data_IF_982146946463
#
_entry.id   IF_982146946463
#
_cell.length_a   1.000
_cell.length_b   1.000
_cell.length_c   1.000
_cell.angle_alpha   90.00
_cell.angle_beta   90.00
_cell.angle_gamma   90.00
#
_symmetry.space_group_name_H-M   'P 1'
#
loop_
_entity.id
_entity.type
_entity.pdbx_description
1 polymer ?
#
# COMPACT_ATOMS: atom_id res chain seq x y z
N UNK A 1 7.33 36.57 -16.33
CA UNK A 1 8.01 35.46 -16.38
C UNK A 1 9.24 34.96 -16.08
N UNK A 2 10.05 35.65 -15.62
CA UNK A 2 10.79 35.17 -13.88
C UNK A 2 9.97 35.02 -12.56
N UNK A 3 9.52 35.92 -11.95
CA UNK A 3 8.74 35.65 -11.06
C UNK A 3 7.57 34.03 -10.65
N UNK A 4 6.95 34.00 -11.53
CA UNK A 4 6.39 32.96 -11.87
C UNK A 4 7.13 31.68 -11.91
N UNK A 5 8.16 31.57 -12.21
CA UNK A 5 8.84 30.28 -12.07
C UNK A 5 9.40 30.39 -11.05
N UNK A 6 10.19 31.50 -10.54
CA UNK A 6 10.76 31.50 -9.14
C UNK A 6 9.75 30.82 -7.71
N UNK A 7 8.31 31.34 -8.38
CA UNK A 7 7.22 30.62 -7.23
C UNK A 7 7.12 29.24 -7.01
N UNK A 8 7.34 29.45 -8.58
CA UNK A 8 6.66 27.48 -8.97
C UNK A 8 7.77 26.56 -7.88
N UNK A 9 9.39 27.07 -8.73
CA UNK A 9 10.44 26.10 -8.28
C UNK A 9 10.49 26.42 -6.46
N UNK A 10 10.34 27.26 -5.76
CA UNK A 10 9.73 27.49 -4.39
C UNK A 10 8.82 26.50 -3.92
N UNK A 11 7.77 26.76 -4.40
CA UNK A 11 6.50 25.94 -4.23
C UNK A 11 6.75 24.01 -3.74
N UNK A 12 7.55 23.97 -5.15
CA UNK A 12 8.40 22.65 -5.64
C UNK A 12 9.01 22.07 -4.41
N UNK A 13 10.02 23.30 -4.15
CA UNK A 13 11.02 23.12 -3.46
C UNK A 13 10.28 22.61 -1.63
N UNK A 14 9.67 23.29 -1.52
CA UNK A 14 8.69 23.37 -0.37
C UNK A 14 8.16 22.25 0.24
N UNK A 15 7.13 22.07 -1.23
CA UNK A 15 6.35 20.31 -0.78
C UNK A 15 7.46 18.94 -0.87
N UNK A 16 8.12 19.47 -1.26
CA UNK A 16 9.81 18.06 -1.02
C UNK A 16 10.09 18.12 0.09
N UNK A 17 10.33 19.19 0.82
CA UNK A 17 10.80 19.50 1.80
C UNK A 17 9.63 18.61 2.99
N UNK A 18 8.75 19.51 2.59
CA UNK A 18 7.21 18.74 3.72
C UNK A 18 6.84 17.16 3.67
N UNK A 19 6.78 16.53 2.49
CA UNK A 19 7.00 15.38 1.91
C UNK A 19 8.18 14.42 2.66
N UNK A 20 9.28 14.73 2.55
CA UNK A 20 10.31 14.49 3.45
C UNK A 20 10.28 14.56 4.75
N UNK A 21 9.84 15.20 5.55
CA UNK A 21 9.62 15.15 7.13
C UNK A 21 8.67 14.48 7.15
N UNK A 22 7.35 14.37 6.51
CA UNK A 22 6.25 13.63 6.90
C UNK A 22 6.76 12.47 6.98
N UNK A 23 7.36 11.75 5.89
CA UNK A 23 8.07 10.33 5.66
C UNK A 23 8.87 10.06 6.63
N UNK A 24 9.55 10.82 7.30
CA UNK A 24 10.64 10.30 8.37
C UNK A 24 9.79 10.47 9.67
N UNK A 25 8.69 11.11 9.88
CA UNK A 25 7.91 11.13 10.99
C UNK A 25 6.90 9.40 11.26
N UNK A 26 6.53 9.30 9.63
CA UNK A 26 5.81 8.07 9.38
C UNK A 26 6.74 6.76 10.04
N UNK A 27 7.95 6.72 9.63
CA UNK A 27 9.09 5.65 10.08
C UNK A 27 9.29 5.40 11.34
N UNK A 28 9.47 6.54 12.18
CA UNK A 28 9.88 6.98 13.55
C UNK A 28 8.61 6.26 14.11
N UNK A 29 7.17 6.61 13.89
CA UNK A 29 6.42 5.62 14.07
C UNK A 29 5.80 4.17 14.22
N UNK A 30 6.22 3.40 12.97
CA UNK A 30 6.47 2.58 12.16
C UNK A 30 7.66 1.76 13.74
N UNK A 31 8.77 2.13 13.28
CA UNK A 31 9.70 1.93 14.25
C UNK A 31 9.56 1.62 15.86
N UNK A 32 8.58 2.29 16.22
CA UNK A 32 8.35 2.07 17.41
C UNK A 32 8.93 3.26 18.23
N UNK A 33 9.99 4.67 17.41
CA UNK A 33 10.86 5.37 18.63
C UNK A 33 10.03 6.37 18.56
N UNK A 34 8.86 6.97 17.89
CA UNK A 34 8.07 7.80 18.46
C UNK A 34 6.24 7.85 18.45
N UNK A 35 5.82 8.32 19.30
CA UNK A 35 4.23 7.73 19.54
C UNK A 35 3.42 9.27 18.18
N UNK A 36 2.74 8.45 18.29
CA UNK A 36 1.54 8.87 17.00
C UNK A 36 0.79 10.68 17.33
N UNK A 37 1.23 10.77 18.25
CA UNK A 37 0.25 12.22 19.01
C UNK A 37 1.57 13.12 18.41
N UNK A 38 2.57 12.76 18.79
CA UNK A 38 4.07 13.61 18.77
C UNK A 38 4.30 13.72 17.37
N UNK A 39 3.78 12.61 16.88
CA UNK A 39 4.11 12.62 15.05
C UNK A 39 3.33 13.68 14.45
N UNK A 40 2.39 13.54 14.78
CA UNK A 40 0.99 14.40 14.22
C UNK A 40 1.03 15.70 14.92
N UNK A 41 1.46 16.23 15.58
CA UNK A 41 1.52 17.60 16.23
C UNK A 41 2.74 18.06 15.57
N UNK A 42 3.78 17.29 15.16
CA UNK A 42 5.18 17.90 14.42
C UNK A 42 5.25 17.86 13.21
N UNK A 43 3.84 16.94 12.32
CA UNK A 43 3.76 17.30 10.99
C UNK A 43 2.52 18.82 10.51
N UNK A 44 1.89 18.97 11.86
CA UNK A 44 0.78 19.95 12.15
C UNK A 44 -0.43 19.71 11.52
N UNK A 45 -0.81 18.02 11.56
CA UNK A 45 -1.70 17.50 11.50
C UNK A 45 -2.73 17.21 12.16
N UNK A 46 -4.03 16.78 12.45
CA UNK A 46 -4.95 16.34 12.91
C UNK A 46 -4.65 14.45 13.62
N UNK A 47 -4.69 13.98 14.41
CA UNK A 47 -4.23 12.57 15.08
C UNK A 47 -5.01 11.49 14.08
N UNK A 48 -5.92 11.63 13.51
CA UNK A 48 -6.96 10.64 12.56
C UNK A 48 -6.49 10.90 11.41
N UNK A 49 -5.40 12.15 10.53
CA UNK A 49 -5.14 12.71 9.53
C UNK A 49 -3.94 12.29 9.79
N UNK A 50 -3.18 11.63 10.39
CA UNK A 50 -1.63 11.40 10.75
C UNK A 50 -2.03 9.77 10.55
N UNK A 51 -2.71 9.52 11.21
CA UNK A 51 -3.16 7.79 10.89
C UNK A 51 -3.66 7.92 9.70
N UNK A 52 -4.36 7.93 9.01
CA UNK A 52 -4.70 8.19 7.61
C UNK A 52 -3.01 8.25 6.77
N UNK A 53 -2.54 8.77 7.30
CA UNK A 53 -1.43 9.38 6.23
C UNK A 53 -0.77 8.21 6.62
N UNK A 54 -0.41 7.74 7.64
CA UNK A 54 0.31 6.10 8.40
C UNK A 54 -0.57 5.12 7.29
N UNK A 55 -1.64 4.96 7.38
CA UNK A 55 -2.62 4.06 7.04
C UNK A 55 -2.38 4.00 5.25
N UNK A 56 -2.23 4.80 4.56
CA UNK A 56 -1.83 5.46 3.18
C UNK A 56 -0.53 4.81 2.96
N UNK A 57 -0.06 5.37 3.28
CA UNK A 57 1.77 4.60 3.51
C UNK A 57 2.07 3.25 3.85
N UNK A 58 1.56 2.73 4.72
CA UNK A 58 1.50 1.10 4.84
C UNK A 58 1.24 0.28 3.45
N UNK A 59 -0.49 1.14 2.82
CA UNK A 59 -1.10 -0.02 1.50
C UNK A 59 0.35 0.21 0.87
N UNK A 60 1.10 1.74 0.38
CA UNK A 60 1.56 1.95 -1.08
C UNK A 60 3.07 1.02 -0.19
N UNK A 61 3.34 1.12 0.49
CA UNK A 61 4.70 -0.07 1.02
C UNK A 61 4.73 -1.83 1.12
N UNK A 62 3.37 -2.22 0.98
CA UNK A 62 2.55 -3.54 0.61
C UNK A 62 3.27 -3.60 0.04
N UNK A 63 3.99 -4.79 -0.71
CA UNK A 63 3.63 -5.59 -1.84
C UNK A 63 3.07 -5.91 -2.47
N UNK A 64 3.17 -6.58 -3.56
CA UNK A 64 2.06 -7.25 -4.66
C UNK A 64 1.70 -9.13 -3.81
N UNK A 65 2.58 -9.43 -2.75
CA UNK A 65 2.36 -10.56 -2.62
C UNK A 65 1.88 -10.06 -0.96
N UNK A 66 2.23 -9.14 -0.14
CA UNK A 66 1.87 -8.87 0.72
C UNK A 66 0.12 -9.05 0.95
N UNK A 67 -0.17 -8.07 -0.16
CA UNK A 67 -1.75 -8.03 -0.53
C UNK A 67 -2.31 -9.04 -0.77
N UNK A 68 -1.92 -10.37 -1.56
CA UNK A 68 -2.57 -11.33 -1.69
C UNK A 68 -2.34 -12.11 -0.85
N UNK A 69 -1.18 -12.40 0.60
CA UNK A 69 -1.54 -13.07 1.23
C UNK A 69 -2.73 -12.38 2.71
N UNK A 70 -2.86 -11.12 2.80
CA UNK A 70 -3.86 -10.41 3.63
C UNK A 70 -5.48 -10.48 2.86
N UNK A 71 -5.34 -10.65 1.58
CA UNK A 71 -6.51 -11.05 0.92
C UNK A 71 -6.73 -12.53 1.37
N UNK A 72 -6.19 -13.56 0.96
CA UNK A 72 -6.27 -14.92 1.32
C UNK A 72 -7.00 -15.06 3.20
N UNK A 73 -6.20 -14.32 3.68
CA UNK A 73 -6.64 -14.54 5.31
C UNK A 73 -8.12 -13.60 5.03
N UNK A 74 -8.22 -12.40 4.78
CA UNK A 74 -9.58 -11.97 5.29
C UNK A 74 -11.02 -13.34 4.52
N UNK A 75 -10.78 -13.36 3.40
CA UNK A 75 -11.44 -14.35 2.01
C UNK A 75 -11.09 -15.97 3.02
N UNK A 76 -10.65 -15.80 4.60
CA UNK A 76 -10.31 -17.59 4.92
C UNK A 76 -10.14 -18.45 4.06
N UNK A 77 -9.00 -18.70 3.30
CA UNK A 77 -8.53 -19.32 1.82
C UNK A 77 -7.43 -19.80 2.18
N UNK A 78 -7.55 -20.92 2.00
CA UNK A 78 -5.75 -21.90 2.42
C UNK A 78 -5.26 -21.63 0.70
N UNK A 79 -4.01 -21.80 1.26
CA UNK A 79 -2.52 -21.56 -0.27
C UNK A 79 -2.95 -22.45 -0.69
N UNK A 80 -3.40 -23.77 -0.21
CA UNK A 80 -3.70 -25.20 -1.04
C UNK A 80 -5.05 -25.13 -1.80
N UNK A 81 -6.24 -24.49 -1.43
CA UNK A 81 -7.44 -23.78 -2.12
C UNK A 81 -7.00 -23.15 -3.22
N UNK A 82 -6.02 -21.88 -2.87
CA UNK A 82 -6.16 -20.80 -3.76
C UNK A 82 -5.13 -21.20 -5.03
N UNK A 83 -4.02 -22.03 -4.90
CA UNK A 83 -3.58 -22.94 -5.41
C UNK A 83 -4.33 -23.60 -6.55
N UNK A 84 -5.37 -24.65 -6.64
CA UNK A 84 -6.46 -25.09 -6.96
C UNK A 84 -7.11 -24.27 -7.72
N UNK A 85 -7.45 -22.99 -7.22
CA UNK A 85 -8.48 -22.25 -7.79
C UNK A 85 -7.64 -21.29 -9.10
N UNK A 86 -6.42 -21.17 -8.89
CA UNK A 86 -5.26 -20.65 -9.47
C UNK A 86 -4.85 -21.13 -10.27
N UNK A 87 -4.57 -22.36 -10.37
CA UNK A 87 -3.93 -23.31 -11.44
C UNK A 87 -2.39 -23.16 -10.79
N UNK A 88 -2.04 -22.06 -10.15
CA UNK A 88 -0.72 -21.85 -9.62
C UNK A 88 0.01 -22.95 -8.65
N UNK A 89 0.95 -23.60 -8.87
CA UNK A 89 1.19 -24.68 -8.50
C UNK A 89 1.69 -23.78 -6.44
N UNK A 90 1.17 -24.54 -5.50
CA UNK A 90 1.19 -24.26 -4.31
C UNK A 90 3.12 -24.36 -3.73
N UNK A 91 3.76 -24.80 -4.27
CA UNK A 91 5.27 -24.83 -4.41
C UNK A 91 5.50 -23.01 -4.65
N UNK A 92 4.82 -22.53 -5.93
CA UNK A 92 5.05 -20.98 -6.29
C UNK A 92 4.80 -20.52 -5.16
N UNK A 93 3.37 -20.58 -4.78
CA UNK A 93 2.52 -19.74 -3.72
C UNK A 93 3.67 -19.56 -2.84
N UNK A 94 3.97 -20.84 -2.00
CA UNK A 94 4.98 -21.11 -0.70
C UNK A 94 6.45 -19.92 -1.16
N UNK A 95 6.78 -20.00 -2.17
CA UNK A 95 8.15 -19.69 -2.43
C UNK A 95 8.22 -17.62 -2.34
N UNK A 96 6.89 -17.18 -3.14
CA UNK A 96 6.50 -15.74 -2.85
C UNK A 96 6.60 -15.54 -1.62
N UNK A 97 6.05 -16.25 -0.27
CA UNK A 97 6.36 -15.70 0.87
C UNK A 97 8.23 -15.72 1.63
N UNK A 98 8.80 -16.82 0.87
CA UNK A 98 10.04 -17.46 1.23
C UNK A 98 11.18 -16.62 1.12
N UNK A 99 11.33 -16.29 -0.38
CA UNK A 99 12.01 -15.77 -1.03
C UNK A 99 11.63 -14.09 -1.64
N UNK A 100 10.89 -14.08 -0.64
CA UNK A 100 10.53 -12.72 -0.79
C UNK A 100 10.44 -12.18 -2.49
N UNK A 101 9.32 -13.04 -3.11
CA UNK A 101 8.93 -12.87 -4.77
C UNK A 101 7.51 -12.33 -4.83
N UNK A 102 7.48 -11.56 -6.16
CA UNK A 102 6.49 -11.78 -6.31
C UNK A 102 5.74 -12.24 -7.18
N UNK A 103 4.27 -12.54 -7.67
CA UNK A 103 4.00 -13.14 -9.01
C UNK A 103 4.43 -12.95 -10.45
N UNK A 104 4.60 -13.30 -11.42
CA UNK A 104 4.96 -12.79 -12.82
C UNK A 104 3.37 -12.25 -12.90
N UNK A 105 3.42 -11.32 -13.98
CA UNK A 105 2.45 -10.28 -14.32
C UNK A 105 1.21 -11.48 -15.25
N UNK A 106 1.64 -12.60 -16.02
CA UNK A 106 0.59 -13.21 -16.24
C UNK A 106 -0.33 -13.68 -15.53
N UNK A 107 0.15 -14.01 -14.20
CA UNK A 107 -0.58 -14.45 -12.70
C UNK A 107 -1.59 -13.85 -11.67
N UNK A 108 -1.06 -12.48 -12.88
CA UNK A 108 -1.93 -10.95 -12.00
C UNK A 108 -3.45 -11.29 -12.23
N UNK A 109 -4.13 -11.38 -13.54
CA UNK A 109 -5.29 -11.68 -13.99
C UNK A 109 -6.45 -12.60 -13.04
N UNK A 110 -5.36 -14.34 -12.84
CA UNK A 110 -6.46 -15.24 -12.57
C UNK A 110 -6.62 -15.13 -11.14
N UNK A 111 -5.61 -14.20 -10.46
CA UNK A 111 -5.03 -14.14 -8.98
C UNK A 111 -6.38 -12.99 -8.39
N UNK A 112 -6.22 -11.97 -9.62
CA UNK A 112 -7.80 -10.92 -9.34
C UNK A 112 -9.04 -11.33 -9.48
N UNK A 113 -8.87 -12.33 -10.39
CA UNK A 113 -10.10 -13.18 -10.50
C UNK A 113 -11.03 -14.05 -9.20
N UNK A 114 -9.63 -14.35 -8.64
CA UNK A 114 -9.75 -15.67 -7.43
C UNK A 114 -9.86 -14.74 -5.85
N UNK A 115 -9.42 -13.67 -6.11
CA UNK A 115 -9.28 -12.94 -4.96
C UNK A 115 -10.73 -11.94 -4.99
N UNK A 116 -11.30 -11.71 -5.83
CA UNK A 116 -12.07 -11.17 -6.40
C UNK A 116 -11.95 -9.12 -6.04
N UNK A 117 -10.52 -9.03 -6.91
CA UNK A 117 -10.02 -7.84 -6.43
C UNK A 117 -9.72 -7.21 -8.06
N UNK A 118 -9.06 -5.65 -7.96
CA UNK A 118 -9.21 -4.87 -9.22
C UNK A 118 -7.18 -5.23 -9.50
N UNK A 119 -6.45 -5.02 -11.06
CA UNK A 119 -5.54 -5.18 -10.78
C UNK A 119 -4.63 -4.02 -10.21
N UNK A 120 -5.45 -2.97 -10.03
CA UNK A 120 -5.29 -1.53 -9.59
C UNK A 120 -5.04 -1.45 -8.24
N UNK A 121 -6.20 -2.03 -7.50
CA UNK A 121 -5.84 -2.69 -6.15
C UNK A 121 -4.52 -3.64 -5.67
N UNK A 122 -4.68 -4.47 -6.48
CA UNK A 122 -3.46 -5.59 -5.93
C UNK A 122 -1.89 -4.98 -6.56
N UNK A 123 -1.91 -3.97 -7.77
CA UNK A 123 -0.48 -3.82 -8.14
C UNK A 123 -0.12 -2.30 -7.26
N UNK A 124 -1.04 -1.89 -6.88
CA UNK A 124 -0.89 -0.14 -6.17
C UNK A 124 -1.09 0.02 -5.18
N UNK A 125 -1.81 -0.73 -4.00
CA UNK A 125 -2.67 -0.77 -2.87
C UNK A 125 -3.70 0.22 -3.06
N UNK A 126 -4.15 0.82 -3.96
CA UNK A 126 -5.25 2.01 -4.15
C UNK A 126 -6.38 2.17 -4.24
N UNK A 127 -7.63 1.70 -3.37
CA UNK A 127 -9.13 1.48 -3.18
C UNK A 127 -9.13 2.80 -4.18
N UNK A 128 -10.08 2.17 -5.75
CA UNK A 128 -10.68 3.32 -5.82
C UNK A 128 -12.27 2.91 -5.87
N UNK A 129 -12.73 4.59 -5.59
CA UNK A 129 -13.87 5.05 -5.51
C UNK A 129 -14.87 3.48 -6.04
N UNK A 130 -14.84 3.46 -6.95
CA UNK A 130 -15.13 2.49 -8.20
C UNK A 130 -15.23 0.95 -6.79
N UNK A 131 -14.34 0.46 -6.43
CA UNK A 131 -14.26 -0.51 -5.45
C UNK A 131 -15.23 -0.97 -4.24
N UNK A 132 -15.42 0.24 -3.95
CA UNK A 132 -16.40 1.12 -2.39
C UNK A 132 -17.50 0.53 -2.73
N UNK A 133 -18.08 0.90 -4.15
CA UNK A 133 -19.61 0.69 -4.42
C UNK A 133 -20.06 -0.62 -4.37
N UNK A 134 -19.31 -1.35 -4.58
CA UNK A 134 -19.18 -3.16 -4.84
C UNK A 134 -19.42 -3.62 -4.08
N UNK A 135 -19.64 -2.51 -1.95
CA UNK A 135 -20.02 -3.80 -0.74
C UNK A 135 -21.01 -3.36 -0.27
N UNK A 136 -22.35 -2.71 -1.15
CA UNK A 136 -23.33 -2.16 -0.66
C UNK A 136 -23.99 -2.99 -1.43
#
# INVERSE_FOLDING_TARGET
MCTVLDEIETRGIEKGIEKGRDNTLIALVHDGLLSVEIAADRAGVSIDEFKAMMKKRYITDMTIRDRIFDKLQEMKLTQKEFAKRTGIAESTISDWRKKNTNPTAEKIMIICKVLDVTPEWLLSGIETYRDISRGI
#
